data_IF_613125852888
#
_entry.id   IF_613125852888
#
_cell.length_a   1.000
_cell.length_b   1.000
_cell.length_c   1.000
_cell.angle_alpha   90.00
_cell.angle_beta   90.00
_cell.angle_gamma   90.00
#
_symmetry.space_group_name_H-M   'P 1'
#
loop_
_entity.id
_entity.type
_entity.pdbx_description
1 polymer ?
#
# COMPACT_ATOMS: atom_id res chain seq x y z
N UNK A 1 12.73 42.41 -6.38
CA UNK A 1 12.51 41.43 -6.85
C UNK A 1 13.52 40.55 -6.68
N UNK A 2 13.65 39.79 -5.19
CA UNK A 2 14.64 38.76 -4.93
C UNK A 2 13.99 37.04 -5.98
N UNK A 3 13.70 36.94 -6.92
CA UNK A 3 14.10 35.26 -7.58
C UNK A 3 15.54 34.64 -7.39
N UNK A 4 15.64 34.00 -6.62
CA UNK A 4 16.46 33.11 -6.53
C UNK A 4 16.93 32.13 -7.27
N UNK A 5 17.34 32.12 -8.14
CA UNK A 5 17.70 30.84 -9.32
C UNK A 5 18.28 29.43 -8.55
N UNK A 6 18.48 29.16 -6.98
CA UNK A 6 19.27 28.02 -6.57
C UNK A 6 17.75 27.44 -5.35
N UNK A 7 16.40 28.47 -5.31
CA UNK A 7 15.42 27.60 -5.05
C UNK A 7 15.11 26.73 -5.70
N UNK A 8 15.64 24.95 -5.31
CA UNK A 8 15.13 23.85 -6.40
C UNK A 8 13.64 23.99 -6.03
N UNK A 9 12.63 24.11 -6.93
CA UNK A 9 10.91 23.60 -7.32
C UNK A 9 11.30 21.68 -6.96
N UNK A 10 10.88 21.56 -6.29
CA UNK A 10 11.03 20.00 -5.97
C UNK A 10 9.18 20.12 -6.81
N UNK A 11 9.04 19.29 -7.97
CA UNK A 11 7.92 19.56 -8.53
C UNK A 11 7.48 17.89 -8.71
N UNK A 12 7.08 17.46 -7.45
CA UNK A 12 5.92 16.25 -7.59
C UNK A 12 4.91 16.72 -7.32
N UNK A 13 3.83 16.00 -8.17
CA UNK A 13 2.69 15.91 -8.95
C UNK A 13 1.76 15.38 -7.90
N UNK A 14 0.64 16.45 -6.98
CA UNK A 14 -0.40 15.49 -6.18
C UNK A 14 -1.67 16.26 -6.54
N UNK A 15 -2.49 14.87 -6.55
CA UNK A 15 -3.84 15.36 -6.59
C UNK A 15 -4.96 14.42 -5.69
N UNK A 16 -6.40 14.74 -5.71
CA UNK A 16 -7.30 14.33 -4.75
C UNK A 16 -8.99 14.47 -5.41
N UNK A 17 -9.26 13.30 -5.73
CA UNK A 17 -10.67 12.92 -6.32
C UNK A 17 -11.64 12.32 -5.56
N UNK A 18 -12.06 13.40 -5.18
CA UNK A 18 -13.44 12.25 -4.00
C UNK A 18 -15.18 12.58 -5.18
N UNK A 19 -15.87 11.40 -4.66
CA UNK A 19 -17.47 11.69 -5.35
C UNK A 19 -17.95 12.93 -4.34
N UNK A 20 -18.59 13.61 -4.81
CA UNK A 20 -19.29 14.97 -3.48
C UNK A 20 -20.58 14.07 -3.27
N UNK A 21 -21.13 13.05 -3.90
CA UNK A 21 -22.40 11.85 -2.87
C UNK A 21 -21.48 10.69 -2.09
N UNK A 22 -20.63 11.04 -1.69
CA UNK A 22 -19.68 9.75 -1.46
C UNK A 22 -20.18 8.31 -2.02
N UNK A 23 -20.14 7.83 -3.67
CA UNK A 23 -21.14 6.71 -4.02
C UNK A 23 -19.86 6.52 -4.57
N UNK A 24 -19.31 4.88 -3.94
CA UNK A 24 -17.86 4.12 -4.35
C UNK A 24 -17.99 4.35 -6.17
N UNK A 25 -17.26 4.31 -6.85
CA UNK A 25 -17.25 4.25 -8.43
C UNK A 25 -15.55 3.94 -8.93
N UNK A 26 -15.77 3.05 -9.34
CA UNK A 26 -14.11 2.02 -10.09
C UNK A 26 -13.76 3.54 -11.28
N UNK A 27 -14.74 4.17 -11.58
CA UNK A 27 -14.54 5.70 -12.72
C UNK A 27 -13.58 6.64 -11.70
N UNK A 28 -13.66 6.50 -10.99
CA UNK A 28 -12.76 8.02 -9.79
C UNK A 28 -11.42 6.87 -9.93
N UNK A 29 -10.90 5.84 -9.33
CA UNK A 29 -9.72 5.21 -9.47
C UNK A 29 -9.24 5.33 -11.01
N UNK A 30 -9.92 5.01 -12.35
CA UNK A 30 -9.32 5.32 -13.68
C UNK A 30 -9.26 6.88 -13.83
N UNK A 31 -9.95 7.54 -13.26
CA UNK A 31 -9.48 9.13 -13.48
C UNK A 31 -8.41 9.88 -12.66
N UNK A 32 -8.33 9.40 -11.00
CA UNK A 32 -6.98 9.07 -10.89
C UNK A 32 -5.67 9.40 -11.46
N UNK A 33 -5.78 7.78 -11.58
CA UNK A 33 -4.59 6.95 -12.60
C UNK A 33 -4.48 7.76 -13.81
N UNK A 34 -5.30 8.33 -14.46
CA UNK A 34 -5.35 9.07 -15.66
C UNK A 34 -4.58 10.29 -15.32
N UNK A 35 -4.68 11.07 -14.33
CA UNK A 35 -4.55 12.26 -13.92
C UNK A 35 -2.84 12.21 -13.58
N UNK A 36 -2.49 11.12 -12.59
CA UNK A 36 -1.28 10.40 -12.16
C UNK A 36 -0.71 10.31 -13.54
N UNK A 37 -0.83 9.66 -14.50
CA UNK A 37 -0.24 9.55 -15.58
C UNK A 37 0.16 10.42 -16.55
N UNK A 38 -0.64 12.39 -16.35
CA UNK A 38 -0.68 13.29 -17.26
C UNK A 38 0.70 14.23 -16.06
N UNK A 39 0.93 13.89 -14.95
CA UNK A 39 1.72 14.74 -14.05
C UNK A 39 3.44 14.11 -14.19
N UNK A 40 3.61 13.01 -15.18
CA UNK A 40 4.73 12.30 -15.60
C UNK A 40 5.84 13.49 -16.09
N UNK A 41 5.71 14.42 -16.47
CA UNK A 41 6.69 15.46 -16.77
C UNK A 41 7.10 15.92 -15.88
N UNK A 42 6.93 16.22 -14.74
CA UNK A 42 7.17 16.02 -13.54
C UNK A 42 7.76 15.16 -12.40
N UNK A 43 7.98 14.24 -12.97
CA UNK A 43 8.57 12.71 -12.40
C UNK A 43 10.31 12.92 -12.87
N UNK A 44 11.25 11.65 -12.35
CA UNK A 44 12.34 12.03 -12.98
C UNK A 44 11.97 9.93 -13.46
N UNK A 45 12.80 10.29 -14.68
CA UNK A 45 13.49 8.79 -15.00
C UNK A 45 15.13 8.24 -14.67
N UNK A 46 14.81 7.44 -13.94
CA UNK A 46 16.58 7.11 -13.70
C UNK A 46 17.38 6.48 -14.84
N UNK A 47 18.59 6.10 -14.59
CA UNK A 47 19.35 5.69 -15.35
C UNK A 47 19.09 4.77 -16.16
N UNK A 48 18.36 3.51 -15.82
CA UNK A 48 17.91 2.65 -17.18
C UNK A 48 16.95 2.89 -18.11
N UNK A 49 16.42 4.34 -17.61
CA UNK A 49 15.52 4.79 -19.01
C UNK A 49 14.05 4.29 -18.69
N UNK A 50 13.84 3.39 -17.69
CA UNK A 50 12.62 2.68 -17.16
C UNK A 50 12.15 3.34 -15.97
N UNK A 51 12.97 3.12 -14.75
CA UNK A 51 12.42 2.80 -13.26
C UNK A 51 12.03 5.06 -13.47
N UNK A 52 10.74 5.21 -12.87
CA UNK A 52 10.45 6.19 -12.36
C UNK A 52 10.68 6.54 -10.62
N UNK A 53 10.80 7.88 -10.22
CA UNK A 53 10.91 8.14 -9.17
C UNK A 53 9.91 7.60 -8.28
N UNK A 54 9.02 7.07 -8.42
CA UNK A 54 7.92 6.51 -7.85
C UNK A 54 6.17 7.18 -7.85
N UNK A 55 5.59 6.34 -7.68
CA UNK A 55 4.17 6.56 -8.00
C UNK A 55 3.38 5.65 -6.93
N UNK A 56 2.35 6.43 -6.50
CA UNK A 56 1.22 5.90 -5.85
C UNK A 56 -0.16 6.32 -5.66
N UNK A 57 -1.39 5.52 -5.57
CA UNK A 57 -2.16 5.93 -5.57
C UNK A 57 -2.85 5.23 -3.82
N UNK A 58 -3.39 6.28 -2.89
CA UNK A 58 -4.61 6.26 -1.84
C UNK A 58 -5.59 6.31 -2.18
N UNK A 59 -6.17 4.83 -1.78
CA UNK A 59 -7.89 4.87 -1.75
C UNK A 59 -8.52 4.61 -0.88
N UNK A 60 -9.67 4.73 -1.00
CA UNK A 60 -10.84 3.97 0.26
C UNK A 60 -10.87 2.38 0.08
N UNK A 61 -10.81 1.59 1.07
CA UNK A 61 -10.46 0.55 1.20
C UNK A 61 -11.61 -0.55 0.18
N UNK A 62 -11.33 -1.06 -0.81
CA UNK A 62 -12.28 -1.44 -1.67
C UNK A 62 -13.04 -2.97 -0.97
N UNK A 63 -14.00 -2.53 -0.24
CA UNK A 63 -14.62 -3.77 0.49
C UNK A 63 -14.92 -4.88 -0.50
N UNK A 64 -15.72 -4.60 -1.52
CA UNK A 64 -16.33 -5.97 -2.40
C UNK A 64 -15.34 -6.67 -2.38
N UNK A 65 -13.97 -6.08 -3.24
CA UNK A 65 -12.78 -6.47 -3.60
C UNK A 65 -12.38 -7.60 -2.46
N UNK A 66 -12.37 -7.15 -1.41
CA UNK A 66 -11.67 -8.27 -0.46
C UNK A 66 -12.30 -8.59 -0.02
N UNK A 67 -13.50 -8.95 -0.04
CA UNK A 67 -14.94 -10.18 0.17
C UNK A 67 -14.83 -11.07 -1.01
N UNK A 68 -14.25 -10.32 -2.38
CA UNK A 68 -14.46 -11.50 -3.12
C UNK A 68 -13.36 -12.63 -2.99
N UNK A 69 -11.95 -11.89 -2.36
CA UNK A 69 -10.39 -12.48 -2.40
C UNK A 69 -11.06 -13.69 -0.95
N UNK A 70 -11.46 -12.98 -0.01
CA UNK A 70 -11.33 -14.10 1.16
C UNK A 70 -12.50 -15.12 0.79
N UNK A 71 -13.38 -14.97 0.18
CA UNK A 71 -14.16 -16.24 -0.36
C UNK A 71 -13.02 -17.19 -1.38
N UNK A 72 -12.15 -16.78 -2.11
CA UNK A 72 -11.66 -17.25 -2.76
C UNK A 72 -10.27 -17.83 -2.26
N UNK A 73 -10.34 -17.59 -1.06
CA UNK A 73 -9.61 -18.60 -0.06
C UNK A 73 -9.82 -18.91 1.19
N UNK A 74 -11.40 -18.94 1.40
CA UNK A 74 -12.02 -19.81 1.99
C UNK A 74 -11.79 -18.99 3.48
N UNK A 75 -11.52 -17.52 3.53
CA UNK A 75 -11.29 -17.49 4.80
C UNK A 75 -12.61 -16.31 5.25
N UNK A 76 -12.92 -16.52 6.32
CA UNK A 76 -13.98 -15.69 7.24
C UNK A 76 -13.61 -14.18 7.51
N UNK A 77 -14.13 -12.54 6.55
CA UNK A 77 -14.12 -11.54 7.36
C UNK A 77 -15.39 -11.07 8.01
N UNK A 78 -14.68 -10.86 9.18
CA UNK A 78 -15.60 -10.07 9.87
C UNK A 78 -16.11 -8.32 9.47
N UNK A 79 -17.57 -8.21 10.14
CA UNK A 79 -17.91 -6.93 9.38
C UNK A 79 -16.75 -5.39 9.52
N UNK A 80 -15.95 -5.57 10.76
CA UNK A 80 -14.92 -4.73 10.94
C UNK A 80 -14.12 -5.45 10.47
N UNK A 81 -13.35 -5.70 9.33
CA UNK A 81 -11.93 -5.99 9.23
C UNK A 81 -10.78 -4.85 8.73
N UNK A 82 -9.53 -4.97 8.65
CA UNK A 82 -8.72 -4.37 8.17
C UNK A 82 -7.48 -4.91 7.30
N UNK A 83 -6.84 -4.59 6.28
CA UNK A 83 -5.84 -4.86 5.95
C UNK A 83 -4.71 -3.91 5.86
N UNK A 84 -3.65 -4.63 6.23
CA UNK A 84 -2.34 -4.16 5.93
C UNK A 84 -1.59 -4.50 4.40
N UNK A 85 -0.93 -3.41 3.92
CA UNK A 85 -0.09 -3.85 2.76
C UNK A 85 1.27 -3.51 3.01
N UNK A 86 2.10 -4.30 2.79
CA UNK A 86 3.25 -4.50 3.33
C UNK A 86 4.37 -4.92 2.51
N UNK A 87 5.83 -4.40 2.29
CA UNK A 87 6.74 -4.41 1.76
C UNK A 87 7.42 -5.53 2.66
N UNK A 88 7.89 -6.35 1.99
CA UNK A 88 8.92 -7.67 2.94
C UNK A 88 9.99 -7.88 2.58
N UNK A 89 11.19 -8.45 2.60
CA UNK A 89 12.54 -8.58 2.19
C UNK A 89 12.09 -9.87 1.19
N UNK A 90 12.57 -9.96 0.00
CA UNK A 90 12.57 -11.20 -0.89
C UNK A 90 13.09 -12.59 -0.22
N UNK A 91 14.30 -12.19 1.06
CA UNK A 91 14.53 -13.46 1.78
C UNK A 91 13.43 -14.30 2.37
N UNK A 92 12.91 -15.46 2.02
CA UNK A 92 11.98 -16.08 2.93
C UNK A 92 12.33 -15.78 4.11
N UNK A 93 12.92 -16.32 4.95
CA UNK A 93 13.44 -16.57 6.33
C UNK A 93 13.15 -15.14 7.07
N UNK A 94 13.74 -13.91 6.46
CA UNK A 94 13.44 -12.47 6.73
C UNK A 94 12.13 -12.46 6.86
N UNK A 95 11.34 -12.51 5.56
CA UNK A 95 9.91 -11.94 5.26
C UNK A 95 9.31 -12.93 6.41
N UNK A 96 9.69 -14.29 6.49
CA UNK A 96 9.02 -15.25 7.80
C UNK A 96 9.58 -14.32 9.15
N UNK A 97 9.99 -13.75 9.33
CA UNK A 97 10.75 -13.76 10.65
C UNK A 97 9.57 -12.00 11.02
N UNK A 98 9.75 -10.89 9.75
CA UNK A 98 9.13 -9.91 9.85
C UNK A 98 7.50 -10.34 10.10
N UNK A 99 6.53 -11.22 9.34
CA UNK A 99 5.12 -11.44 9.29
C UNK A 99 5.01 -12.30 10.60
N UNK A 100 5.86 -12.89 11.33
CA UNK A 100 5.37 -13.22 13.01
C UNK A 100 5.83 -12.13 13.94
N UNK A 101 6.42 -11.30 13.74
CA UNK A 101 6.86 -9.69 14.47
C UNK A 101 5.05 -8.76 13.95
N UNK A 102 5.05 -8.89 12.66
CA UNK A 102 3.87 -8.27 12.51
C UNK A 102 2.13 -9.23 13.15
N UNK A 103 2.27 -10.32 12.83
CA UNK A 103 1.64 -11.12 13.49
C UNK A 103 1.28 -11.03 15.00
N UNK A 104 2.18 -11.13 16.04
CA UNK A 104 2.49 -11.11 17.31
C UNK A 104 1.60 -9.66 18.22
N UNK A 105 2.10 -8.90 17.39
CA UNK A 105 1.76 -7.38 17.32
C UNK A 105 0.64 -6.98 16.89
N UNK A 106 -0.37 -7.61 15.90
CA UNK A 106 -1.42 -7.45 15.86
C UNK A 106 -2.60 -8.62 17.11
N UNK A 107 -2.00 -8.93 17.08
CA UNK A 107 -2.87 -10.49 18.36
C UNK A 107 -2.57 -9.58 19.61
N UNK A 108 -1.26 -9.03 19.72
CA UNK A 108 -1.43 -8.22 21.34
C UNK A 108 -2.36 -7.16 21.17
N UNK A 109 -3.01 -6.53 20.04
CA UNK A 109 -3.92 -5.34 20.07
C UNK A 109 -5.29 -6.16 20.02
N UNK A 110 -5.24 -7.40 20.54
CA UNK A 110 -6.67 -7.97 20.57
C UNK A 110 -7.35 -8.46 18.86
N UNK A 111 -6.63 -7.69 17.52
CA UNK A 111 -6.66 -8.24 16.33
C UNK A 111 -6.63 -9.87 15.81
N UNK A 112 -7.62 -10.23 15.42
CA UNK A 112 -7.84 -12.45 15.01
C UNK A 112 -6.67 -12.33 13.43
N UNK A 113 -5.58 -12.49 13.56
CA UNK A 113 -5.18 -12.52 11.89
C UNK A 113 -5.99 -13.58 11.12
N UNK A 114 -6.67 -13.08 10.02
CA UNK A 114 -7.35 -13.82 8.71
C UNK A 114 -6.47 -15.13 7.73
N UNK A 115 -5.44 -13.79 7.05
CA UNK A 115 -4.24 -14.52 6.60
C UNK A 115 -3.56 -13.39 5.89
N UNK A 116 -2.59 -14.27 4.77
CA UNK A 116 -1.21 -13.44 4.31
C UNK A 116 -1.98 -13.72 2.98
N UNK A 117 -1.68 -12.69 2.25
CA UNK A 117 -1.98 -12.60 0.91
C UNK A 117 -0.64 -12.16 -0.09
N UNK A 118 -0.17 -12.86 -1.10
CA UNK A 118 0.67 -12.27 -1.91
C UNK A 118 -0.22 -11.68 -3.46
N UNK A 119 0.52 -9.92 -3.47
CA UNK A 119 -0.06 -9.41 -4.38
C UNK A 119 0.25 -9.43 -5.25
N UNK A 120 -0.45 -9.55 -6.67
CA UNK A 120 -0.07 -9.99 -8.10
C UNK A 120 0.79 -9.05 -8.62
N UNK A 121 1.86 -9.27 -8.65
CA UNK A 121 2.93 -8.06 -9.48
C UNK A 121 2.93 -8.67 -11.11
N UNK A 122 3.41 -7.55 -11.77
CA UNK A 122 3.74 -7.74 -13.26
C UNK A 122 5.34 -7.25 -13.20
N UNK A 123 6.14 -7.75 -12.79
CA UNK A 123 7.76 -7.49 -13.11
C UNK A 123 8.14 -7.05 -14.38
N UNK A 124 7.71 -7.18 -15.63
CA UNK A 124 8.27 -7.57 -16.86
C UNK A 124 8.00 -5.66 -17.58
N UNK A 125 7.53 -4.87 -16.39
CA UNK A 125 7.43 -3.35 -17.10
C UNK A 125 8.24 -2.57 -15.63
N UNK A 126 8.74 -3.38 -15.15
CA UNK A 126 10.14 -2.55 -14.31
C UNK A 126 11.26 -2.21 -14.97
N UNK A 127 11.97 -1.22 -14.59
CA UNK A 127 13.62 -0.74 -15.30
C UNK A 127 14.34 -1.74 -14.08
N UNK A 128 15.57 -2.30 -14.52
CA UNK A 128 16.78 -2.86 -13.80
C UNK A 128 16.76 -2.12 -12.48
N UNK A 129 17.00 -0.49 -12.35
CA UNK A 129 17.04 0.05 -11.01
C UNK A 129 15.61 -0.84 -9.73
N UNK A 130 14.46 -0.25 -10.53
CA UNK A 130 13.30 -0.57 -9.74
C UNK A 130 12.96 -2.06 -9.63
N UNK A 131 13.69 -3.18 -10.32
CA UNK A 131 13.52 -4.59 -9.87
C UNK A 131 14.77 -4.92 -8.68
N UNK A 132 16.04 -4.63 -9.33
CA UNK A 132 17.29 -4.50 -7.99
C UNK A 132 16.71 -4.46 -6.36
N UNK A 133 15.39 -3.49 -6.43
CA UNK A 133 15.45 -2.76 -4.99
C UNK A 133 13.45 -3.34 -4.78
N UNK A 134 13.40 -4.28 -5.82
CA UNK A 134 11.59 -4.84 -5.38
C UNK A 134 12.24 -5.62 -4.34
N UNK A 135 10.23 -4.82 -3.26
CA UNK A 135 10.15 -6.17 -1.74
C UNK A 135 9.23 -6.98 -2.54
N UNK A 136 9.04 -8.17 -1.86
CA UNK A 136 7.66 -9.02 -1.56
C UNK A 136 6.87 -7.99 -1.22
N UNK A 137 5.57 -7.96 -1.91
CA UNK A 137 4.35 -6.90 -1.32
C UNK A 137 3.48 -7.94 -1.05
N UNK A 138 3.17 -7.75 0.19
CA UNK A 138 2.27 -9.09 0.47
C UNK A 138 0.82 -8.08 1.54
N UNK A 139 -0.40 -8.76 1.53
CA UNK A 139 -1.27 -8.07 2.09
C UNK A 139 -1.59 -8.54 3.21
N UNK A 140 -1.52 -8.19 4.76
CA UNK A 140 -2.53 -9.55 6.27
C UNK A 140 -3.98 -8.73 6.21
N UNK A 141 -4.41 -9.82 6.12
CA UNK A 141 -6.15 -9.49 6.70
C UNK A 141 -6.33 -9.33 8.45
N UNK A 142 -6.76 -9.10 8.74
CA UNK A 142 -6.83 -8.89 10.42
C UNK A 142 -8.35 -8.54 10.43
N UNK A 143 -9.18 -9.46 11.43
CA UNK A 143 -10.71 -9.11 12.08
C UNK A 143 -10.41 -8.59 13.56
N UNK A 144 -11.02 -7.46 13.63
CA UNK A 144 -11.31 -6.47 14.68
C UNK A 144 -12.13 -7.93 15.35
N UNK A 145 -12.46 -7.56 16.85
CA UNK A 145 -13.84 -7.98 17.86
C UNK A 145 -14.51 -7.51 17.49
N UNK A 146 -16.14 -8.27 17.73
CA UNK A 146 -17.19 -7.77 17.73
C UNK A 146 -17.87 -6.00 18.95
N UNK A 147 -18.35 -5.22 18.07
CA UNK A 147 -18.68 -4.10 19.33
C UNK A 147 -17.04 -2.83 18.71
N UNK A 148 -16.38 -3.42 18.42
CA UNK A 148 -15.27 -2.10 18.09
C UNK A 148 -16.00 -1.53 17.04
N UNK A 149 -15.94 0.33 17.10
CA UNK A 149 -16.06 1.09 16.44
C UNK A 149 -15.06 1.17 15.38
N UNK A 150 -15.41 2.04 14.16
CA UNK A 150 -14.23 1.78 13.17
C UNK A 150 -13.36 2.79 13.91
N UNK A 151 -13.20 3.51 14.83
CA UNK A 151 -12.16 4.75 15.50
C UNK A 151 -11.32 3.67 16.41
N UNK A 152 -11.91 2.75 16.90
CA UNK A 152 -11.30 1.98 17.89
C UNK A 152 -9.99 1.04 17.00
N UNK A 153 -10.60 0.48 15.51
CA UNK A 153 -9.48 -0.83 15.34
C UNK A 153 -8.73 0.19 14.47
N UNK A 154 -9.07 1.43 13.96
CA UNK A 154 -7.67 2.36 13.59
C UNK A 154 -6.76 2.95 14.60
N UNK A 155 -7.16 3.35 16.28
CA UNK A 155 -6.17 3.37 17.05
C UNK A 155 -5.16 2.39 17.47
N UNK A 156 -6.19 1.31 17.16
CA UNK A 156 -5.02 -0.35 17.49
C UNK A 156 -4.05 -0.38 16.44
N UNK A 157 -4.54 -0.62 15.30
CA UNK A 157 -4.21 -0.33 14.41
C UNK A 157 -2.26 0.07 13.93
N UNK A 158 -2.98 1.50 14.64
CA UNK A 158 -1.85 2.62 14.70
C UNK A 158 -0.51 2.17 15.61
N UNK A 159 -1.29 1.89 17.38
CA UNK A 159 -0.14 1.39 18.03
C UNK A 159 0.46 0.65 17.84
N UNK A 160 -0.09 -0.99 17.30
CA UNK A 160 0.01 -2.22 16.36
C UNK A 160 1.15 -1.64 15.63
N UNK A 161 1.57 -1.02 14.16
CA UNK A 161 2.26 -0.43 13.09
C UNK A 161 3.48 0.58 14.03
N UNK A 162 3.04 0.96 15.11
CA UNK A 162 4.71 1.62 15.70
C UNK A 162 5.67 0.81 16.86
N UNK A 163 5.00 -0.41 17.07
CA UNK A 163 5.49 -1.28 17.62
C UNK A 163 6.71 -2.32 16.34
N UNK A 164 5.41 -2.85 15.82
CA UNK A 164 6.32 -3.19 14.43
C UNK A 164 7.28 -2.94 13.71
N UNK A 165 6.85 -1.27 13.80
CA UNK A 165 7.98 -0.43 12.93
C UNK A 165 9.49 -0.29 14.09
N UNK A 166 9.32 -1.09 15.13
CA UNK A 166 10.38 -0.11 16.75
C UNK A 166 11.36 -1.67 16.68
N UNK A 167 9.95 -2.74 16.35
CA UNK A 167 10.75 -4.12 16.43
C UNK A 167 11.67 -4.87 15.27
N UNK A 168 11.09 -4.57 14.18
CA UNK A 168 11.57 -5.06 13.13
C UNK A 168 12.57 -3.93 12.21
N UNK A 169 13.96 -4.28 12.56
CA UNK A 169 15.25 -3.82 11.95
C UNK A 169 16.28 -3.90 10.77
N UNK A 170 15.13 -4.86 9.45
CA UNK A 170 14.70 -5.13 8.24
C UNK A 170 15.27 -3.93 7.40
N UNK A 171 15.55 -3.47 6.58
CA UNK A 171 15.58 -1.94 5.91
C UNK A 171 15.18 -2.20 4.80
N UNK A 172 14.47 -3.66 4.21
CA UNK A 172 13.02 -3.98 2.98
C UNK A 172 11.66 -3.83 3.36
N UNK A 173 11.68 -3.90 5.06
CA UNK A 173 10.34 -3.76 5.53
C UNK A 173 9.66 -2.15 5.89
N UNK A 174 8.89 -2.36 5.31
CA UNK A 174 7.72 -1.34 5.28
C UNK A 174 6.31 -1.38 4.89
N UNK A 175 5.47 -0.50 5.57
CA UNK A 175 4.56 -0.86 5.91
C UNK A 175 3.77 0.56 5.80
N UNK A 176 2.98 0.05 4.20
CA UNK A 176 2.89 1.01 3.11
C UNK A 176 1.37 1.93 3.59
N UNK A 177 0.40 0.79 4.48
CA UNK A 177 -1.28 1.15 4.79
C UNK A 177 -1.10 0.04 5.81
N UNK A 178 -2.43 0.06 6.93
CA UNK A 178 -2.92 -0.74 7.90
C UNK A 178 -3.71 -0.47 8.66
N UNK A 179 -4.72 -0.05 7.76
CA UNK A 179 -5.99 0.72 8.11
C UNK A 179 -7.42 -0.01 7.55
N UNK A 180 -8.26 0.03 8.49
CA UNK A 180 -10.08 -0.39 7.92
C UNK A 180 -10.33 0.38 7.19
N UNK A 181 -9.73 1.70 6.63
CA UNK A 181 -10.44 2.95 5.85
C UNK A 181 -9.94 2.63 4.65
N UNK A 182 -8.64 2.90 4.80
CA UNK A 182 -7.72 3.13 3.36
C UNK A 182 -6.68 2.20 3.22
N UNK A 183 -6.31 2.18 1.61
CA UNK A 183 -5.33 1.28 1.13
C UNK A 183 -4.64 1.99 0.35
N UNK A 184 -3.33 1.74 0.80
CA UNK A 184 -2.26 2.52 -0.43
C UNK A 184 -1.82 1.60 -1.36
N UNK A 185 -1.27 1.81 -2.80
CA UNK A 185 -0.85 0.99 -3.53
C UNK A 185 0.22 2.38 -4.11
N UNK A 186 2.00 1.69 -4.34
CA UNK A 186 2.22 2.69 -4.34
C UNK A 186 3.86 1.99 -4.50
N UNK A 187 4.73 1.82 -5.77
CA UNK A 187 5.58 1.39 -6.58
C UNK A 187 7.02 1.89 -7.05
N UNK A 188 7.84 1.61 -7.53
CA UNK A 188 9.45 2.49 -8.22
C UNK A 188 8.99 2.27 -9.84
N UNK A 189 7.71 2.52 -10.02
CA UNK A 189 7.39 2.37 -11.75
C UNK A 189 6.64 3.82 -11.92
N UNK A 190 6.36 4.16 -13.47
CA UNK A 190 6.35 5.45 -13.57
C UNK A 190 4.44 5.22 -13.71
N UNK A 191 3.80 6.59 -13.49
CA UNK A 191 2.61 6.26 -13.39
C UNK A 191 1.65 5.78 -13.94
N UNK A 192 2.07 5.80 -15.53
CA UNK A 192 0.74 4.63 -16.22
C UNK A 192 0.77 3.87 -16.45
N UNK A 193 2.07 3.19 -15.37
CA UNK A 193 2.49 1.53 -15.88
C UNK A 193 1.92 1.33 -14.47
N UNK A 194 1.32 1.78 -13.24
CA UNK A 194 1.06 1.11 -12.27
C UNK A 194 0.04 0.58 -12.02
N UNK A 195 -0.94 0.51 -12.84
CA UNK A 195 -1.87 -0.32 -13.08
C UNK A 195 -1.70 -1.72 -14.15
N UNK A 196 -0.59 -1.88 -14.82
CA UNK A 196 -0.27 -2.80 -15.31
C UNK A 196 1.30 -3.69 -13.85
N UNK A 197 2.00 -2.58 -13.11
CA UNK A 197 2.15 -3.37 -12.06
C UNK A 197 1.64 -4.33 -11.28
N UNK A 198 0.13 -3.25 -10.65
CA UNK A 198 -0.81 -4.66 -9.82
C UNK A 198 -2.09 -4.85 -10.94
N UNK A 199 -2.08 -5.78 -10.91
CA UNK A 199 -2.89 -6.17 -11.90
C UNK A 199 -4.56 -7.29 -10.63
#
# INVERSE_FOLDING_TARGET
>A
MLYQKTAEKENCGFGLIAHIEGKASHKIVRNAIHGLARMQHRGAILSDGKTGDGCGLLLQKPTRFFQLIAEENGWHLANNYAVGMLFLSQDNAIAAQCRQIVEEELQRETLSIVGWRKVPTNTDILGSIALSSLPSIEQIFVNAPAGWRINDIERRLFIARRRIEKRITDNDFYICSLSNLVTVYKGLCMAIDLPRFFY
#
